data_IF_153256705489
#
_entry.id   IF_153256705489
#
_cell.length_a   1.000
_cell.length_b   1.000
_cell.length_c   1.000
_cell.angle_alpha   90.00
_cell.angle_beta   90.00
_cell.angle_gamma   90.00
#
_symmetry.space_group_name_H-M   'P 1'
#
loop_
_entity.id
_entity.type
_entity.pdbx_description
1 polymer ?
#
# COMPACT_ATOMS: atom_id res chain seq x y z
N UNK A 1 23.94 -5.95 -10.45
CA UNK A 1 22.39 -5.71 -10.19
C UNK A 1 21.28 -5.80 -8.91
N UNK A 2 21.46 -4.87 -8.77
CA UNK A 2 20.64 -4.33 -7.10
C UNK A 2 19.30 -4.62 -7.75
N UNK A 3 18.31 -5.58 -7.09
CA UNK A 3 17.58 -5.34 -6.85
C UNK A 3 16.82 -4.70 -5.84
N UNK A 4 16.90 -3.51 -6.00
CA UNK A 4 16.39 -2.55 -4.76
C UNK A 4 14.99 -2.58 -4.57
N UNK A 5 14.25 -3.45 -4.77
CA UNK A 5 12.77 -3.29 -4.83
C UNK A 5 12.30 -3.00 -4.18
N UNK A 6 11.91 -1.58 -3.54
CA UNK A 6 10.63 -1.35 -3.08
C UNK A 6 10.41 0.30 -2.47
N UNK A 7 11.13 0.90 -3.08
CA UNK A 7 10.76 2.37 -3.06
C UNK A 7 10.64 3.64 -3.75
N UNK A 8 10.78 3.21 -5.03
CA UNK A 8 10.09 4.07 -6.58
C UNK A 8 8.49 3.91 -6.94
N UNK A 9 7.95 5.30 -6.77
CA UNK A 9 6.75 5.47 -7.39
C UNK A 9 6.35 4.63 -8.54
N UNK A 10 5.72 3.53 -8.76
CA UNK A 10 5.61 3.14 -10.37
C UNK A 10 5.28 4.04 -10.96
N UNK A 11 4.26 5.17 -10.85
CA UNK A 11 3.21 5.91 -11.26
C UNK A 11 4.48 7.03 -12.24
N UNK A 12 4.99 7.79 -11.11
CA UNK A 12 6.52 9.18 -11.73
C UNK A 12 8.00 8.46 -11.71
N UNK A 13 8.14 7.07 -10.86
CA UNK A 13 9.61 7.06 -11.37
C UNK A 13 10.77 7.55 -9.83
N UNK A 14 9.43 8.61 -9.49
CA UNK A 14 10.09 8.86 -8.06
C UNK A 14 10.62 8.36 -7.15
N UNK A 15 11.77 8.48 -6.17
CA UNK A 15 12.75 7.64 -4.87
C UNK A 15 11.83 8.31 -3.68
N UNK A 16 11.28 9.45 -3.76
CA UNK A 16 10.80 10.07 -2.92
C UNK A 16 9.56 9.86 -2.22
N UNK A 17 9.17 8.52 -1.62
CA UNK A 17 8.45 7.45 -1.01
C UNK A 17 8.56 7.85 0.55
N UNK A 18 7.62 7.79 1.11
CA UNK A 18 7.37 7.38 2.33
C UNK A 18 6.19 6.62 2.97
N UNK A 19 6.42 5.54 3.63
CA UNK A 19 6.16 4.85 4.88
C UNK A 19 4.92 5.17 5.47
N UNK A 20 3.98 5.05 5.56
CA UNK A 20 2.99 6.07 6.86
C UNK A 20 2.34 4.55 6.95
N UNK A 21 2.16 4.60 8.13
CA UNK A 21 1.35 3.62 9.55
C UNK A 21 0.42 4.68 9.88
N UNK A 22 -0.75 4.36 10.17
CA UNK A 22 -2.42 5.15 10.97
C UNK A 22 -2.38 3.60 11.87
N UNK A 23 -3.37 4.22 13.00
CA UNK A 23 -3.61 3.31 14.40
C UNK A 23 -2.72 3.35 15.08
N UNK A 24 -3.25 3.75 16.76
CA UNK A 24 -2.89 3.58 17.75
C UNK A 24 -2.68 2.00 18.07
N UNK A 25 -1.66 1.68 18.53
CA UNK A 25 -1.32 0.11 19.00
C UNK A 25 -2.78 -0.51 19.92
N UNK A 26 -3.26 -1.56 18.78
CA UNK A 26 -4.61 -2.50 19.19
C UNK A 26 -4.38 -3.61 18.06
N UNK A 27 -5.37 -4.64 17.83
CA UNK A 27 -4.45 -5.75 16.77
C UNK A 27 -5.32 -5.05 15.46
N UNK A 28 -4.28 -5.25 14.61
CA UNK A 28 -3.85 -4.47 13.35
C UNK A 28 -4.82 -4.79 12.72
N UNK A 29 -6.57 -4.28 12.40
CA UNK A 29 -6.80 -4.44 11.35
C UNK A 29 -6.89 -3.71 10.25
N UNK A 30 -5.91 -4.10 9.24
CA UNK A 30 -5.58 -4.60 8.04
C UNK A 30 -6.00 -3.48 7.25
N UNK A 31 -5.87 -2.34 7.03
CA UNK A 31 -6.05 -0.79 5.92
C UNK A 31 -4.98 0.42 6.32
N UNK A 32 -4.05 0.28 7.39
CA UNK A 32 -3.51 1.77 7.86
C UNK A 32 -1.98 1.84 7.79
N UNK A 33 -1.25 0.52 6.46
CA UNK A 33 -0.45 0.87 6.02
C UNK A 33 -0.32 1.51 4.86
N UNK A 34 0.48 1.90 4.10
CA UNK A 34 0.84 2.19 2.86
C UNK A 34 2.24 3.29 2.82
N UNK A 35 2.46 3.50 1.35
CA UNK A 35 3.54 4.05 0.79
C UNK A 35 2.97 5.24 -0.16
N UNK A 36 3.20 6.54 0.24
CA UNK A 36 2.53 7.85 -0.42
C UNK A 36 3.91 8.23 -1.07
N UNK A 37 3.63 8.48 -2.44
CA UNK A 37 5.02 9.36 -3.10
C UNK A 37 4.55 11.04 -3.16
N UNK A 38 5.64 11.77 -2.62
CA UNK A 38 5.31 13.33 -2.31
C UNK A 38 5.83 13.99 -3.52
N UNK A 39 6.53 13.22 -4.72
CA UNK A 39 6.54 13.55 -6.34
C UNK A 39 4.87 14.48 -7.17
N UNK A 40 4.14 12.89 -6.92
CA UNK A 40 3.12 12.71 -7.75
C UNK A 40 1.76 12.75 -6.20
N UNK A 41 2.02 12.75 -5.10
CA UNK A 41 1.10 12.73 -4.26
C UNK A 41 0.22 11.92 -4.13
N UNK A 42 0.41 10.58 -4.94
CA UNK A 42 -0.38 9.21 -4.61
C UNK A 42 0.09 8.27 -3.74
N UNK A 43 -0.70 7.39 -3.58
CA UNK A 43 -0.77 6.36 -2.66
C UNK A 43 0.09 4.99 -3.72
N UNK A 44 1.44 4.82 -3.46
CA UNK A 44 2.14 3.83 -4.05
C UNK A 44 1.30 2.01 -4.23
N UNK A 45 1.71 1.98 -2.77
CA UNK A 45 1.33 0.40 -2.69
C UNK A 45 0.45 1.15 -0.87
N UNK A 46 -0.19 -0.01 -0.87
CA UNK A 46 -1.25 -0.16 0.27
C UNK A 46 -0.97 -2.01 1.32
N UNK A 47 -0.88 -1.76 2.08
CA UNK A 47 0.15 -3.48 2.78
C UNK A 47 -0.94 -3.54 3.66
N UNK A 48 -1.59 -4.71 3.14
CA UNK A 48 -2.51 -5.66 4.10
C UNK A 48 -2.59 -7.08 4.39
N UNK A 49 -2.98 -7.12 5.99
CA UNK A 49 -2.24 -8.24 6.63
C UNK A 49 -3.47 -9.22 6.12
N UNK A 50 -2.91 -10.84 5.25
CA UNK A 50 -3.64 -11.82 5.11
C UNK A 50 -3.61 -12.75 5.53
N UNK A 51 -4.68 -13.92 6.31
CA UNK A 51 -4.36 -15.51 6.23
C UNK A 51 -4.14 -16.41 4.90
N UNK A 52 -3.16 -17.57 4.96
CA UNK A 52 -3.44 -18.51 3.64
C UNK A 52 -4.80 -18.85 3.72
N UNK A 53 -5.87 -18.81 4.26
CA UNK A 53 -7.35 -19.16 4.03
C UNK A 53 -7.98 -18.07 3.50
N UNK A 54 -7.59 -16.78 3.73
CA UNK A 54 -8.01 -15.20 2.54
C UNK A 54 -7.81 -15.29 1.42
N UNK A 55 -5.92 -15.54 1.13
CA UNK A 55 -4.89 -15.83 -0.25
C UNK A 55 -6.05 -16.55 -0.84
N UNK A 56 -6.36 -18.27 -0.67
CA UNK A 56 -6.74 -19.09 -0.89
C UNK A 56 -8.23 -18.71 -1.43
N UNK A 57 -9.04 -18.48 -0.57
CA UNK A 57 -10.61 -18.06 -0.96
C UNK A 57 -11.09 -16.52 -1.92
N UNK A 58 -9.50 -15.64 -1.75
CA UNK A 58 -9.82 -14.67 -2.66
C UNK A 58 -8.98 -14.89 -3.77
N UNK A 59 -8.32 -15.87 -3.96
CA UNK A 59 -7.69 -16.04 -5.01
C UNK A 59 -6.51 -15.18 -5.15
N UNK A 60 -6.35 -14.29 -4.48
CA UNK A 60 -5.14 -13.21 -3.91
C UNK A 60 -3.65 -13.64 -4.53
N UNK A 61 -2.94 -13.39 -5.80
CA UNK A 61 -2.11 -13.72 -6.73
C UNK A 61 -1.50 -12.51 -6.80
N UNK A 62 0.04 -12.63 -7.09
CA UNK A 62 0.80 -11.52 -7.44
C UNK A 62 0.10 -11.17 -9.24
N UNK A 63 -0.01 -10.02 -9.63
CA UNK A 63 -0.49 -9.43 -10.88
C UNK A 63 -2.06 -9.64 -11.05
N UNK A 64 -2.83 -10.51 -10.32
CA UNK A 64 -4.24 -10.44 -9.90
C UNK A 64 -4.45 -8.79 -9.73
N UNK A 65 -5.89 -8.37 -10.47
CA UNK A 65 -6.30 -7.13 -9.78
C UNK A 65 -7.36 -7.91 -9.00
N UNK A 66 -7.82 -7.27 -7.87
CA UNK A 66 -8.59 -7.73 -6.79
C UNK A 66 -9.60 -6.36 -6.56
N UNK A 67 -11.17 -6.70 -6.29
CA UNK A 67 -12.36 -5.77 -5.34
C UNK A 67 -12.17 -6.11 -3.73
N UNK A 68 -11.87 -4.41 -3.34
CA UNK A 68 -12.22 -4.79 -2.19
C UNK A 68 -12.64 -3.00 -1.61
N UNK A 69 -13.47 -3.28 -0.28
CA UNK A 69 -13.91 -1.85 0.06
C UNK A 69 -14.52 -1.04 -1.01
N UNK A 70 -15.03 -1.35 -2.33
CA UNK A 70 -15.38 -0.63 -3.85
C UNK A 70 -14.26 -0.64 -4.30
N UNK A 71 -12.89 -0.28 -4.05
CA UNK A 71 -11.92 0.02 -4.59
C UNK A 71 -11.28 -1.19 -5.38
N UNK A 72 -10.93 -1.02 -6.43
CA UNK A 72 -9.92 -1.73 -7.40
C UNK A 72 -8.58 -2.08 -6.95
N UNK A 73 -7.76 -2.92 -6.90
CA UNK A 73 -6.17 -3.10 -6.09
C UNK A 73 -5.88 -3.99 -7.43
N UNK A 74 -4.47 -3.80 -8.19
CA UNK A 74 -3.52 -4.90 -8.76
C UNK A 74 -2.32 -5.04 -7.14
N UNK A 75 -2.71 -6.47 -6.71
CA UNK A 75 -1.83 -7.33 -6.19
C UNK A 75 0.14 -7.20 -6.58
N UNK A 76 0.74 -6.75 -5.77
CA UNK A 76 2.01 -6.86 -6.35
C UNK A 76 3.10 -7.89 -5.91
N UNK A 77 2.96 -8.11 -4.78
CA UNK A 77 3.45 -8.77 -3.56
C UNK A 77 2.92 -9.28 -2.76
N UNK A 78 3.31 -10.77 -2.31
CA UNK A 78 2.71 -11.17 -1.06
C UNK A 78 3.75 -11.84 -0.54
N UNK A 79 3.94 -11.13 0.65
CA UNK A 79 4.96 -11.71 2.13
C UNK A 79 4.68 -12.56 3.06
N UNK A 80 5.17 -13.51 2.76
CA UNK A 80 4.94 -14.41 4.54
C UNK A 80 5.77 -13.59 5.50
N UNK A 81 4.97 -13.59 6.20
CA UNK A 81 5.60 -12.75 7.60
C UNK A 81 5.36 -13.84 9.38
N UNK A 82 4.43 -14.88 8.74
CA UNK A 82 4.02 -15.47 10.11
C UNK A 82 3.70 -17.19 9.62
N UNK A 83 3.44 -18.21 10.65
CA UNK A 83 2.74 -19.09 10.41
C UNK A 83 1.77 -19.67 9.49
N UNK A 84 0.67 -18.52 9.97
CA UNK A 84 -0.33 -18.04 9.24
C UNK A 84 -0.64 -16.93 8.60
N UNK A 85 0.41 -16.01 8.53
CA UNK A 85 0.17 -14.53 8.42
C UNK A 85 0.98 -14.11 7.09
N UNK A 86 0.36 -12.84 6.16
CA UNK A 86 0.95 -12.54 5.32
C UNK A 86 1.06 -10.95 4.70
N UNK A 87 1.74 -10.85 4.29
CA UNK A 87 1.73 -9.16 4.20
C UNK A 87 1.44 -9.01 2.58
N UNK A 88 0.10 -8.28 1.77
CA UNK A 88 -0.17 -8.01 0.99
C UNK A 88 0.14 -6.99 0.51
N UNK A 89 1.15 -6.61 -0.96
CA UNK A 89 1.29 -5.08 -1.17
C UNK A 89 0.26 -4.82 -2.68
N UNK A 90 -0.83 -4.05 -2.26
CA UNK A 90 -1.73 -3.52 -3.45
C UNK A 90 -1.30 -2.42 -3.71
N UNK A 91 -1.04 -2.19 -5.61
CA UNK A 91 -1.20 -0.92 -5.90
C UNK A 91 -2.34 -0.87 -6.61
N UNK A 92 -2.94 0.58 -5.66
CA UNK A 92 -4.69 1.35 -6.28
C UNK A 92 -4.75 1.45 -7.98
N UNK A 93 -5.92 0.93 -8.37
CA UNK A 93 -6.02 1.27 -9.58
C UNK A 93 -6.46 2.98 -9.83
N UNK A 94 -6.73 3.51 -8.79
CA UNK A 94 -6.92 4.95 -8.85
C UNK A 94 -6.71 5.45 -7.20
N UNK A 95 -6.24 6.81 -7.50
CA UNK A 95 -5.70 6.95 -5.88
C UNK A 95 -7.03 6.95 -4.59
N UNK A 96 -7.11 6.19 -3.74
CA UNK A 96 -8.14 5.73 -2.86
C UNK A 96 -8.38 6.60 -1.69
N UNK A 97 -7.33 7.62 -1.67
CA UNK A 97 -7.39 8.84 -0.49
C UNK A 97 -6.63 10.19 -1.13
N UNK A 98 -7.79 10.73 -2.10
CA UNK A 98 -7.62 11.87 -2.79
C UNK A 98 -7.02 13.38 -1.49
N UNK A 99 -7.50 13.19 -0.68
CA UNK A 99 -7.24 14.11 0.60
C UNK A 99 -6.43 14.10 0.96
N UNK A 100 -4.88 14.10 0.75
CA UNK A 100 -3.89 14.82 2.05
C UNK A 100 -3.28 15.69 1.00
N UNK A 101 -3.83 16.38 0.39
CA UNK A 101 -3.17 18.11 -0.27
C UNK A 101 -3.37 18.82 0.76
N UNK A 102 -3.67 19.29 1.90
CA UNK A 102 -3.33 20.12 2.68
C UNK A 102 -2.65 19.82 3.91
N UNK A 103 -1.59 19.61 4.22
CA UNK A 103 -0.74 20.19 5.49
C UNK A 103 0.80 20.75 4.55
N UNK A 104 1.23 21.31 4.79
CA UNK A 104 2.47 22.50 3.95
C UNK A 104 2.65 23.07 3.23
N UNK A 105 1.31 24.32 4.13
CA UNK A 105 1.86 25.93 3.60
C UNK A 105 2.52 26.00 5.06
N UNK A 106 3.93 25.98 5.39
CA UNK A 106 4.65 27.09 6.38
C UNK A 106 3.98 28.11 6.29
N UNK A 107 3.55 28.50 7.88
CA UNK A 107 3.55 29.66 8.66
C UNK A 107 4.87 30.14 8.83
N UNK A 108 5.14 31.19 7.65
CA UNK A 108 6.73 31.93 7.71
C UNK A 108 6.22 33.62 7.50
N UNK A 109 5.55 34.14 8.43
CA UNK A 109 5.71 35.36 8.43
C UNK A 109 6.49 35.94 10.00
#
# INVERSE_FOLDING_TARGET
MTLSGGRICPDCGSDRVDFVQRGLAGPINATDQYYRCHACGRVTYEIVTRTSRELRAGRIEPGRVIRTAGHSYSVRRILKIGLDEYLVYLRPAEDPFPRLRRQGQGQER
#
